data_IF_989395160619
#
_entry.id   IF_989395160619
#
_cell.length_a   1.000
_cell.length_b   1.000
_cell.length_c   1.000
_cell.angle_alpha   90.00
_cell.angle_beta   90.00
_cell.angle_gamma   90.00
#
_symmetry.space_group_name_H-M   'P 1'
#
loop_
_entity.id
_entity.type
_entity.pdbx_description
1 polymer ?
#
# COMPACT_ATOMS: atom_id res chain seq x y z
N UNK A 1 11.78 23.03 -16.25
CA UNK A 1 11.17 21.75 -15.62
C UNK A 1 11.16 20.21 -16.00
N UNK A 2 12.13 19.81 -15.51
CA UNK A 2 12.57 18.40 -15.35
C UNK A 2 11.68 17.07 -15.13
N UNK A 3 11.67 16.84 -16.72
CA UNK A 3 10.49 15.48 -16.73
C UNK A 3 11.68 14.20 -16.17
N UNK A 4 11.17 13.67 -15.05
CA UNK A 4 11.90 12.39 -13.95
C UNK A 4 11.30 11.40 -15.42
N UNK A 5 12.43 10.72 -15.72
CA UNK A 5 12.59 9.73 -16.17
C UNK A 5 11.36 8.72 -16.03
N UNK A 6 10.38 8.35 -16.53
CA UNK A 6 8.88 7.06 -16.32
C UNK A 6 10.03 5.97 -16.68
N UNK A 7 10.31 4.96 -15.47
CA UNK A 7 10.85 3.81 -15.90
C UNK A 7 9.91 2.83 -16.50
N UNK A 8 10.21 2.41 -17.96
CA UNK A 8 9.34 1.29 -18.63
C UNK A 8 9.41 0.12 -18.08
N UNK A 9 8.36 -0.10 -16.83
CA UNK A 9 8.76 -1.80 -16.40
C UNK A 9 7.14 -1.70 -15.68
N UNK A 10 6.10 -1.45 -16.67
CA UNK A 10 5.00 -0.98 -16.38
C UNK A 10 3.63 -1.81 -15.91
N UNK A 11 3.56 -2.10 -13.69
CA UNK A 11 2.89 -3.06 -13.22
C UNK A 11 1.44 -1.82 -13.78
N UNK A 12 0.74 -2.66 -13.31
CA UNK A 12 -0.83 -2.17 -13.00
C UNK A 12 -1.30 -0.78 -12.08
N UNK A 13 -0.49 -0.85 -10.72
CA UNK A 13 0.23 0.47 -9.97
C UNK A 13 0.54 1.63 -11.08
N UNK A 14 1.59 1.55 -11.45
CA UNK A 14 2.44 2.58 -12.59
C UNK A 14 1.65 3.09 -13.56
N UNK A 15 1.11 2.42 -13.87
CA UNK A 15 -0.07 2.81 -15.10
C UNK A 15 -0.76 3.69 -14.65
N UNK A 16 -1.52 3.12 -13.56
CA UNK A 16 -2.84 3.74 -13.01
C UNK A 16 -2.08 5.01 -12.82
N UNK A 17 -1.07 5.72 -11.97
CA UNK A 17 -0.78 6.55 -11.79
C UNK A 17 -0.41 7.89 -12.37
N UNK A 18 0.57 6.48 -13.63
CA UNK A 18 0.63 7.89 -15.12
C UNK A 18 -0.50 8.14 -15.32
N UNK A 19 -1.80 7.25 -15.40
CA UNK A 19 -3.09 7.95 -16.21
C UNK A 19 -3.77 8.54 -15.70
N UNK A 20 -3.53 8.99 -14.24
CA UNK A 20 -4.19 10.02 -13.53
C UNK A 20 -3.24 11.06 -13.16
N UNK A 21 -1.75 11.14 -14.17
CA UNK A 21 -0.90 12.44 -14.14
C UNK A 21 -0.33 12.43 -12.98
N UNK A 22 -0.56 11.51 -11.84
CA UNK A 22 0.37 11.47 -10.56
C UNK A 22 1.93 11.55 -10.63
N UNK A 23 2.43 12.39 -9.61
CA UNK A 23 3.94 12.56 -9.62
C UNK A 23 4.35 11.90 -8.78
N UNK A 24 5.53 10.77 -9.50
CA UNK A 24 5.63 9.32 -8.37
C UNK A 24 6.88 9.01 -8.88
N UNK A 25 8.26 8.39 -8.03
CA UNK A 25 9.47 8.12 -8.28
C UNK A 25 9.38 6.31 -8.06
N UNK A 26 9.59 5.72 -9.26
CA UNK A 26 10.05 4.38 -8.97
C UNK A 26 11.05 3.72 -8.25
N UNK A 27 11.46 2.87 -7.13
CA UNK A 27 12.55 2.72 -6.71
C UNK A 27 12.45 0.94 -6.74
N UNK A 28 13.78 0.19 -7.61
CA UNK A 28 13.57 -1.21 -7.17
C UNK A 28 14.99 -0.98 -6.59
N UNK A 29 14.74 -2.60 -5.40
CA UNK A 29 15.67 -3.74 -4.52
C UNK A 29 15.72 -4.96 -5.34
N UNK A 30 17.08 -5.48 -5.02
CA UNK A 30 17.00 -6.49 -4.85
C UNK A 30 16.37 -7.55 -3.61
N UNK A 31 14.87 -8.38 -4.09
CA UNK A 31 14.47 -9.32 -3.09
C UNK A 31 14.80 -10.32 -2.74
N UNK A 32 15.13 -10.76 -1.63
CA UNK A 32 15.01 -12.25 -1.56
C UNK A 32 14.07 -12.91 -0.93
N UNK A 33 13.68 -14.43 -1.86
CA UNK A 33 12.75 -14.88 -1.50
C UNK A 33 12.36 -15.41 -0.14
N UNK A 34 13.69 -15.37 0.84
CA UNK A 34 13.61 -15.69 2.06
C UNK A 34 12.72 -15.10 2.99
N UNK A 35 13.07 -13.37 2.76
CA UNK A 35 12.75 -12.30 3.63
C UNK A 35 11.13 -12.66 4.25
N UNK A 36 11.75 -12.08 5.29
CA UNK A 36 10.35 -12.56 7.03
C UNK A 36 9.22 -11.47 6.51
N UNK A 37 9.81 -10.28 6.16
CA UNK A 37 8.77 -9.25 5.79
C UNK A 37 9.38 -8.59 4.66
N UNK A 38 8.45 -8.72 3.57
CA UNK A 38 8.77 -7.77 2.17
C UNK A 38 8.86 -6.51 2.69
N UNK A 39 7.95 -5.65 3.32
CA UNK A 39 7.82 -4.64 3.42
C UNK A 39 8.95 -4.03 4.51
N UNK A 40 9.61 -4.20 5.53
CA UNK A 40 11.26 -4.68 6.21
C UNK A 40 12.18 -4.38 4.88
N UNK A 41 12.10 -5.33 4.16
CA UNK A 41 13.54 -5.31 4.11
C UNK A 41 13.59 -4.56 2.54
N UNK A 42 12.18 -3.94 1.96
CA UNK A 42 12.49 -2.84 1.10
C UNK A 42 13.14 -1.45 1.98
N UNK A 43 12.62 -1.60 3.29
CA UNK A 43 13.06 -0.04 4.01
C UNK A 43 14.73 -0.11 4.42
N UNK A 44 14.75 -1.38 4.82
CA UNK A 44 16.49 -2.07 4.89
C UNK A 44 17.34 -1.77 3.34
N UNK A 45 16.93 -2.49 2.52
CA UNK A 45 17.73 -2.38 1.37
C UNK A 45 17.67 -1.02 0.61
N UNK A 46 16.97 0.06 0.73
CA UNK A 46 16.58 1.26 0.35
C UNK A 46 16.95 2.24 1.18
N UNK A 47 17.58 2.29 2.70
CA UNK A 47 17.98 2.92 3.36
C UNK A 47 16.86 4.02 4.18
N UNK A 48 15.42 3.43 3.78
CA UNK A 48 14.50 4.31 4.19
C UNK A 48 13.69 4.35 5.61
N UNK A 49 13.40 5.09 6.25
CA UNK A 49 12.32 5.22 7.35
C UNK A 49 11.28 4.10 7.17
N UNK A 50 11.47 3.05 8.46
CA UNK A 50 10.09 2.24 8.02
C UNK A 50 8.69 2.64 8.14
N UNK A 51 8.89 3.73 9.00
CA UNK A 51 7.61 4.62 9.14
C UNK A 51 7.09 5.34 7.93
N UNK A 52 7.96 5.35 6.78
CA UNK A 52 7.53 5.98 5.42
C UNK A 52 6.94 5.13 4.09
N UNK A 53 7.59 3.56 4.96
CA UNK A 53 6.85 2.56 4.05
C UNK A 53 5.91 1.90 4.20
N UNK A 54 4.69 2.00 3.50
CA UNK A 54 3.18 1.40 4.00
C UNK A 54 2.92 -0.10 2.93
N UNK A 55 2.64 -0.84 4.28
CA UNK A 55 2.27 -2.71 3.83
C UNK A 55 0.54 -2.49 3.26
N UNK A 56 0.11 -2.91 2.22
CA UNK A 56 -1.60 -2.92 2.42
C UNK A 56 -1.24 -4.18 2.38
N UNK A 57 -2.60 -4.43 3.16
CA UNK A 57 -3.03 -5.45 3.99
C UNK A 57 -4.82 -5.38 3.89
N UNK A 58 -5.14 -6.32 3.78
CA UNK A 58 -6.42 -6.92 3.44
C UNK A 58 -7.27 -7.59 5.02
N UNK A 59 -8.33 -6.79 5.47
CA UNK A 59 -9.52 -7.86 6.03
C UNK A 59 -10.61 -7.83 5.73
N UNK A 60 -11.17 -8.74 6.38
CA UNK A 60 -12.93 -8.74 6.35
C UNK A 60 -13.33 -8.01 7.06
N UNK A 61 -14.06 -7.40 7.05
CA UNK A 61 -15.02 -6.46 7.97
C UNK A 61 -16.60 -6.72 7.30
N UNK A 62 -17.39 -7.10 8.78
CA UNK A 62 -18.33 -7.95 8.62
C UNK A 62 -18.70 -8.69 7.16
N UNK A 63 -17.91 -9.38 6.91
CA UNK A 63 -18.57 -9.96 5.20
C UNK A 63 -17.81 -9.25 4.04
N UNK A 64 -17.25 -8.15 4.92
CA UNK A 64 -16.77 -6.96 3.32
C UNK A 64 -15.01 -7.27 3.49
N UNK A 65 -14.73 -7.20 2.42
CA UNK A 65 -13.18 -7.29 1.69
C UNK A 65 -13.09 -5.86 2.31
N UNK A 66 -11.88 -4.86 2.71
CA UNK A 66 -11.54 -3.88 3.28
C UNK A 66 -9.99 -4.16 3.02
N UNK A 67 -9.45 -2.72 2.56
CA UNK A 67 -7.95 -2.46 2.67
C UNK A 67 -7.96 -1.94 3.92
N UNK A 68 -6.67 -1.77 4.50
CA UNK A 68 -5.87 -0.89 5.54
C UNK A 68 -4.60 -1.23 5.01
N UNK A 69 -4.61 0.31 5.01
CA UNK A 69 -2.78 0.93 4.25
C UNK A 69 -1.76 1.42 5.77
N UNK A 70 -0.92 0.52 6.02
CA UNK A 70 -0.09 1.00 7.37
C UNK A 70 1.51 1.36 7.50
N UNK A 71 2.11 1.32 8.31
CA UNK A 71 3.35 1.57 8.36
C UNK A 71 4.27 0.22 8.43
N UNK A 72 5.00 -0.11 7.71
CA UNK A 72 5.69 -1.72 7.71
C UNK A 72 6.70 -1.68 9.56
N UNK A 73 6.75 -0.34 9.82
CA UNK A 73 7.02 -0.72 11.45
C UNK A 73 5.88 -0.77 12.47
N UNK A 74 4.85 -0.94 12.09
CA UNK A 74 3.56 -1.25 12.99
C UNK A 74 2.61 -2.10 12.55
N UNK A 75 1.71 -2.70 13.25
CA UNK A 75 0.89 -3.88 12.85
C UNK A 75 -0.66 -2.90 12.70
N UNK A 76 -1.85 -3.76 11.47
CA UNK A 76 -2.90 -3.25 11.44
C UNK A 76 -3.66 -3.34 12.77
N UNK A 77 -4.40 -2.59 13.44
CA UNK A 77 -5.63 -2.39 14.44
C UNK A 77 -6.97 -3.08 14.00
N UNK A 78 -6.81 -4.27 13.73
CA UNK A 78 -8.06 -4.83 13.32
C UNK A 78 -9.44 -4.27 13.75
N UNK A 79 -9.58 -3.66 14.82
CA UNK A 79 -10.97 -3.35 15.74
C UNK A 79 -10.92 -1.78 15.28
N UNK A 80 -9.45 -0.73 15.32
CA UNK A 80 -9.66 0.66 14.68
C UNK A 80 -9.87 0.35 12.66
N UNK A 81 -9.72 -0.20 12.21
CA UNK A 81 -10.41 -0.26 11.01
C UNK A 81 -11.32 -1.18 11.04
N UNK A 82 -12.22 -1.30 11.32
CA UNK A 82 -13.34 -2.03 11.46
C UNK A 82 -14.01 -0.95 11.64
N UNK A 83 -13.97 0.50 12.89
CA UNK A 83 -14.34 1.22 13.25
C UNK A 83 -14.34 2.70 12.23
N UNK A 84 -13.06 2.73 11.72
CA UNK A 84 -12.64 3.68 10.53
C UNK A 84 -13.67 3.30 9.02
N UNK A 85 -14.00 2.04 9.01
CA UNK A 85 -15.12 1.87 8.38
C UNK A 85 -16.78 1.65 8.04
N UNK A 86 -16.89 1.86 9.56
CA UNK A 86 -18.46 1.48 10.35
C UNK A 86 -18.95 0.52 10.56
N UNK A 87 -17.99 -0.68 10.23
CA UNK A 87 -18.15 -1.88 10.77
C UNK A 87 -17.85 -2.29 12.46
N UNK A 88 -18.19 -3.89 12.97
CA UNK A 88 -18.52 -4.12 14.08
C UNK A 88 -17.37 -4.93 14.55
N UNK A 89 -16.70 -5.75 13.80
CA UNK A 89 -15.84 -7.23 13.12
C UNK A 89 -14.79 -6.75 12.85
N UNK A 90 -13.46 -6.91 12.68
CA UNK A 90 -12.80 -7.16 11.25
C UNK A 90 -11.75 -8.41 12.11
N UNK A 91 -11.33 -9.18 10.70
CA UNK A 91 -10.43 -10.66 10.71
C UNK A 91 -9.58 -9.58 9.69
N UNK A 92 -8.55 -10.16 9.79
CA UNK A 92 -7.14 -10.60 8.55
C UNK A 92 -7.70 -11.36 7.39
N UNK A 93 -7.87 -10.91 6.27
CA UNK A 93 -8.33 -11.81 5.22
C UNK A 93 -7.52 -13.13 4.61
N UNK A 94 -8.17 -14.54 3.82
CA UNK A 94 -7.21 -15.09 2.93
C UNK A 94 -6.88 -14.65 2.61
N UNK A 95 -5.25 -14.57 2.40
CA UNK A 95 -4.46 -14.13 1.31
C UNK A 95 -4.67 -14.20 -0.41
N UNK A 96 -5.25 -15.35 0.06
CA UNK A 96 -5.28 -16.22 -1.59
C UNK A 96 -6.68 -15.28 -2.05
N UNK A 97 -7.78 -14.83 -1.18
CA UNK A 97 -9.10 -14.34 -0.86
C UNK A 97 -8.31 -12.73 -2.04
N UNK A 98 -7.63 -11.95 -0.68
CA UNK A 98 -6.76 -10.49 -1.19
C UNK A 98 -6.04 -10.66 -2.79
N UNK A 99 -5.71 -11.78 -2.64
CA UNK A 99 -4.21 -11.97 -3.97
C UNK A 99 -5.96 -12.16 -5.20
N UNK A 100 -6.90 -12.54 -5.26
CA UNK A 100 -8.21 -12.67 -6.43
C UNK A 100 -8.04 -11.62 -6.80
N UNK A 101 -8.73 -10.80 -5.30
CA UNK A 101 -9.80 -9.49 -5.50
C UNK A 101 -8.98 -8.58 -5.93
N UNK A 102 -7.57 -8.60 -5.83
CA UNK A 102 -6.37 -7.13 -6.12
C UNK A 102 -5.57 -7.57 -7.69
N UNK A 103 -5.72 -8.85 -8.13
CA UNK A 103 -4.63 -9.44 -9.03
C UNK A 103 -3.48 -9.39 -8.89
N UNK A 104 -2.73 -9.07 -7.65
CA UNK A 104 -1.32 -9.28 -7.40
C UNK A 104 -1.09 -10.50 -6.28
N UNK A 105 0.03 -10.65 -6.01
CA UNK A 105 0.15 -11.35 -5.31
C UNK A 105 0.71 -10.89 -4.24
N UNK A 106 0.54 -11.45 -3.09
CA UNK A 106 1.26 -11.32 -1.15
C UNK A 106 2.75 -10.97 -1.44
N UNK A 107 2.99 -9.72 -0.71
CA UNK A 107 4.70 -9.56 -0.80
C UNK A 107 4.88 -8.57 -1.99
N UNK A 108 3.55 -8.25 -2.82
CA UNK A 108 3.70 -7.28 -4.42
C UNK A 108 2.79 -6.51 -4.50
N UNK A 109 1.11 -6.68 -3.21
CA UNK A 109 0.18 -6.24 -3.01
C UNK A 109 0.15 -4.63 -3.20
N UNK A 110 -0.08 -3.83 -4.58
CA UNK A 110 -0.15 -2.38 -3.98
C UNK A 110 -1.31 -1.73 -4.04
N UNK A 111 -1.87 -1.16 -3.27
CA UNK A 111 -2.95 -0.19 -2.82
C UNK A 111 -3.33 0.33 -4.12
N UNK A 112 -2.68 0.63 -5.00
CA UNK A 112 -2.93 1.02 -6.73
C UNK A 112 -3.15 0.47 -7.45
N UNK A 113 -4.09 -0.01 -8.66
CA UNK A 113 -4.20 -0.18 -9.68
C UNK A 113 -4.57 -1.58 -9.62
N UNK A 114 -5.22 -2.06 -8.54
CA UNK A 114 -5.76 -3.12 -7.78
C UNK A 114 -7.47 -3.21 -9.12
N UNK A 115 -7.59 -4.67 -9.37
CA UNK A 115 -8.47 -5.04 -10.69
C UNK A 115 -10.31 -4.68 -10.03
N UNK A 116 -10.49 -4.53 -8.49
CA UNK A 116 -11.54 -3.79 -8.48
C UNK A 116 -11.30 -2.60 -6.93
N UNK A 117 -11.56 -1.55 -6.84
CA UNK A 117 -11.69 -0.59 -5.53
C UNK A 117 -12.46 -1.71 -4.84
N UNK A 118 -11.54 -1.28 -3.58
CA UNK A 118 -12.04 -2.05 -2.30
C UNK A 118 -12.28 -0.36 -1.34
N UNK A 119 -12.94 -0.29 -0.18
CA UNK A 119 -12.73 0.69 0.80
C UNK A 119 -11.45 0.80 1.22
N UNK A 120 -11.46 1.71 1.64
CA UNK A 120 -9.51 1.99 1.63
C UNK A 120 -9.62 2.88 2.95
N UNK A 121 -8.51 2.38 3.85
CA UNK A 121 -8.52 3.33 5.25
C UNK A 121 -6.73 3.09 5.12
N UNK A 122 -6.34 4.58 4.70
CA UNK A 122 -5.10 5.28 5.30
C UNK A 122 -4.52 5.55 6.84
N UNK A 123 -3.66 4.58 6.81
CA UNK A 123 -3.46 5.53 8.55
C UNK A 123 -2.39 6.94 8.50
N UNK A 124 -3.57 7.66 9.42
CA UNK A 124 -3.18 8.78 9.65
C UNK A 124 -1.89 9.51 9.81
N UNK A 125 -0.67 8.34 10.20
CA UNK A 125 0.84 9.26 10.43
C UNK A 125 1.32 9.25 9.18
N UNK A 126 0.58 8.42 8.07
CA UNK A 126 1.17 8.54 5.93
C UNK A 126 1.90 10.02 5.78
N UNK A 127 0.58 11.29 6.84
CA UNK A 127 0.17 12.18 6.10
C UNK A 127 0.95 12.96 6.92
N UNK A 128 2.01 12.81 8.53
CA UNK A 128 2.82 13.57 8.66
C UNK A 128 4.28 13.49 7.91
N UNK A 129 4.57 12.41 6.45
CA UNK A 129 5.46 12.69 5.76
C UNK A 129 5.44 13.60 4.63
N UNK A 130 6.61 14.09 4.41
CA UNK A 130 6.35 14.20 2.61
C UNK A 130 5.84 13.54 1.32
N UNK A 131 6.95 12.52 1.93
CA UNK A 131 6.37 11.12 0.56
C UNK A 131 6.29 9.87 1.29
N UNK A 132 5.59 9.07 0.92
CA UNK A 132 5.39 7.64 1.81
C UNK A 132 5.76 6.66 0.28
N UNK A 133 5.87 5.53 0.87
CA UNK A 133 6.27 4.11 -0.14
C UNK A 133 5.04 3.37 0.12
N UNK A 134 4.90 3.01 -1.19
CA UNK A 134 4.09 1.44 -1.55
C UNK A 134 4.55 1.10 -2.51
N UNK A 135 4.00 -0.87 -2.30
CA UNK A 135 4.12 -1.54 -3.43
C UNK A 135 3.96 -0.88 -4.96
N UNK A 136 4.98 -1.20 -5.83
CA UNK A 136 4.48 -0.72 -7.28
C UNK A 136 3.64 -2.15 -7.78
N UNK A 137 2.85 -2.93 -6.84
CA UNK A 137 2.84 -4.45 -7.66
C UNK A 137 3.68 -5.60 -8.09
N UNK A 138 4.74 -5.50 -7.64
CA UNK A 138 5.96 -6.51 -8.28
C UNK A 138 6.53 -6.70 -6.56
N UNK A 139 7.23 -7.74 -6.51
CA UNK A 139 8.00 -7.55 -5.45
C UNK A 139 9.51 -7.01 -5.79
N UNK A 140 10.02 -6.21 -4.80
CA UNK A 140 11.63 -5.47 -5.08
C UNK A 140 11.11 -4.49 -5.97
N UNK A 141 9.84 -3.93 -5.74
CA UNK A 141 9.99 -2.33 -6.80
C UNK A 141 8.81 -1.73 -5.50
N UNK A 142 9.14 -0.43 -5.50
CA UNK A 142 7.76 0.38 -4.50
C UNK A 142 7.77 1.92 -5.60
N UNK A 143 6.64 2.30 -5.44
CA UNK A 143 6.15 3.69 -5.56
C UNK A 143 6.80 4.69 -4.61
N UNK A 144 7.40 5.77 -4.52
CA UNK A 144 7.37 6.55 -3.88
C UNK A 144 6.39 8.27 -4.26
N UNK A 145 5.71 8.75 -3.05
CA UNK A 145 4.16 9.55 -3.92
C UNK A 145 3.92 10.59 -2.67
N UNK A 146 3.26 11.83 -2.57
CA UNK A 146 2.62 12.36 -1.91
C UNK A 146 1.73 11.04 -1.00
N UNK A 147 1.41 11.55 0.36
CA UNK A 147 0.68 10.50 1.35
C UNK A 147 -0.86 10.80 0.71
N UNK A 148 -1.19 12.36 0.24
CA UNK A 148 -2.38 13.45 -0.11
C UNK A 148 -2.87 12.40 -1.37
N UNK A 149 -2.00 12.33 -2.85
CA UNK A 149 -2.61 11.45 -4.00
C UNK A 149 -2.62 9.95 -3.76
N UNK A 150 -1.65 9.34 -2.51
CA UNK A 150 -2.30 8.05 -2.22
C UNK A 150 -3.81 7.62 -1.48
N UNK A 151 -3.95 8.71 -0.75
CA UNK A 151 -5.59 9.00 -0.24
C UNK A 151 -6.23 9.52 -1.48
N UNK A 152 -6.44 10.01 -2.26
CA UNK A 152 -6.73 10.49 -3.25
C UNK A 152 -7.09 9.49 -4.98
N UNK A 153 -5.86 8.78 -4.94
CA UNK A 153 -5.77 7.72 -5.88
C UNK A 153 -6.99 6.34 -4.83
N UNK A 154 -6.95 6.19 -3.78
CA UNK A 154 -7.73 5.33 -3.41
C UNK A 154 -8.91 5.65 -2.72
N UNK A 155 -9.33 6.94 -2.60
CA UNK A 155 -10.57 7.27 -2.58
C UNK A 155 -10.54 6.63 -1.29
N UNK A 156 -9.25 6.90 0.07
CA UNK A 156 -9.37 6.34 1.29
C UNK A 156 -10.39 7.49 2.91
N UNK A 157 -10.37 6.84 3.05
CA UNK A 157 -10.58 7.27 4.28
C UNK A 157 -9.17 7.42 4.98
N UNK A 158 -9.18 8.62 6.24
CA UNK A 158 -7.71 8.20 6.78
C UNK A 158 -8.20 8.40 8.26
N UNK A 159 -7.78 7.12 9.15
CA UNK A 159 -7.90 7.14 10.36
C UNK A 159 -6.36 6.69 11.09
N UNK A 160 -6.54 6.60 12.35
CA UNK A 160 -5.56 5.75 12.92
C UNK A 160 -5.84 4.51 12.91
N UNK A 161 -5.27 3.72 12.84
CA UNK A 161 -5.58 2.42 12.29
C UNK A 161 -3.69 1.11 12.14
N UNK A 162 -3.24 1.71 13.07
CA UNK A 162 -2.10 1.04 13.18
C UNK A 162 -1.61 0.95 14.56
N UNK A 163 -1.04 0.31 15.12
CA UNK A 163 -0.49 -0.88 16.94
C UNK A 163 0.75 -0.82 16.65
#
# INVERSE_FOLDING_TARGET
>A
MAKKKQAVGGTPATSALTAAGVAFTVHEYAHDARAASYGEEAAEAMGIDPARVLKTLFADVDGALVVGVVPVAGQLDLKALARAVGGRKAAMADPRAAERATGYVVGGISPLGQRKAHPTVVDASALAHPTVYVSAGKRGMEVELSPAELVRMTAARVAEIRK
#
